data_IF_356193378264
#
_entry.id   IF_356193378264
#
_cell.length_a   1.000
_cell.length_b   1.000
_cell.length_c   1.000
_cell.angle_alpha   90.00
_cell.angle_beta   90.00
_cell.angle_gamma   90.00
#
_symmetry.space_group_name_H-M   'P 1'
#
loop_
_entity.id
_entity.type
_entity.pdbx_description
1 polymer ?
#
# COMPACT_ATOMS: atom_id res chain seq x y z
N UNK A 1 37.26 31.24 -4.70
CA UNK A 1 36.16 31.23 -4.00
C UNK A 1 35.37 29.71 -4.76
N UNK A 2 35.15 28.73 -3.34
CA UNK A 2 34.83 27.42 -4.28
C UNK A 2 33.14 26.95 -4.28
N UNK A 3 32.91 25.94 -4.72
CA UNK A 3 31.30 26.01 -5.07
C UNK A 3 30.76 25.49 -3.48
N UNK A 4 29.84 26.27 -3.07
CA UNK A 4 29.39 26.18 -1.89
C UNK A 4 28.09 24.89 -2.00
N UNK A 5 27.86 24.61 -0.55
CA UNK A 5 26.83 23.30 -0.53
C UNK A 5 25.29 23.88 -1.25
N UNK A 6 24.94 23.31 -1.72
CA UNK A 6 23.06 23.76 -2.52
C UNK A 6 22.38 22.88 -1.41
N UNK A 7 21.35 23.13 -1.62
CA UNK A 7 20.34 22.40 -0.65
C UNK A 7 19.67 21.45 -1.51
N UNK A 8 19.51 19.88 -1.03
CA UNK A 8 18.96 18.94 -1.64
C UNK A 8 17.79 17.93 -1.60
N UNK A 9 17.29 17.32 -2.47
CA UNK A 9 15.71 16.89 -2.02
C UNK A 9 15.69 15.77 -1.29
N UNK A 10 15.22 15.59 -0.30
CA UNK A 10 14.85 14.82 0.70
C UNK A 10 14.42 13.01 0.43
N UNK A 11 13.73 13.17 -0.99
CA UNK A 11 13.34 11.76 -1.27
C UNK A 11 14.18 11.93 -2.62
N UNK A 12 13.88 10.60 -3.37
CA UNK A 12 13.80 10.22 -4.80
C UNK A 12 12.70 9.89 -5.32
N UNK A 13 13.20 10.33 -6.53
CA UNK A 13 11.69 9.48 -7.68
C UNK A 13 11.65 8.02 -8.03
N UNK A 14 10.75 7.39 -8.81
CA UNK A 14 11.43 6.24 -9.14
C UNK A 14 11.98 6.20 -10.25
N UNK A 15 12.89 4.99 -10.81
CA UNK A 15 13.46 4.72 -11.71
C UNK A 15 13.36 4.79 -13.08
N UNK A 16 11.88 3.91 -13.41
CA UNK A 16 10.59 4.04 -14.18
C UNK A 16 9.27 4.63 -13.97
N UNK A 17 8.83 5.56 -14.70
CA UNK A 17 7.55 6.45 -14.55
C UNK A 17 6.50 5.22 -14.54
N UNK A 18 6.15 4.29 -15.62
CA UNK A 18 5.22 3.63 -15.97
C UNK A 18 5.27 2.28 -15.29
N UNK A 19 5.54 1.71 -13.66
CA UNK A 19 5.57 0.38 -13.48
C UNK A 19 4.04 0.20 -13.20
N UNK A 20 3.58 -0.88 -13.48
CA UNK A 20 1.59 -1.16 -13.06
C UNK A 20 2.29 -1.46 -11.72
N UNK A 21 2.88 -2.23 -11.25
CA UNK A 21 2.84 -2.89 -10.29
C UNK A 21 3.05 -1.97 -8.99
N UNK A 22 3.77 -1.02 -8.95
CA UNK A 22 4.48 0.04 -8.37
C UNK A 22 3.53 1.05 -8.33
N UNK A 23 2.92 1.70 -9.83
CA UNK A 23 1.93 2.61 -8.89
C UNK A 23 0.33 2.20 -8.71
N UNK A 24 0.09 0.44 -8.69
CA UNK A 24 -1.17 0.24 -7.75
C UNK A 24 -0.93 0.04 -6.50
N UNK A 25 0.36 -0.38 -5.65
CA UNK A 25 0.63 -0.22 -4.51
C UNK A 25 1.20 1.00 -4.17
N UNK A 26 1.24 1.95 -5.01
CA UNK A 26 1.45 3.71 -4.33
C UNK A 26 -0.65 3.88 -4.40
N UNK A 27 -1.07 3.24 -4.95
CA UNK A 27 -2.70 4.01 -4.89
C UNK A 27 -3.30 3.26 -4.39
N UNK A 28 -2.86 2.12 -3.68
CA UNK A 28 -3.50 1.24 -2.00
C UNK A 28 -2.65 2.69 -0.79
N UNK A 29 -1.51 2.40 -1.14
CA UNK A 29 -1.09 3.41 0.25
C UNK A 29 -1.50 4.95 -0.03
N UNK A 30 -1.87 5.68 -0.83
CA UNK A 30 -2.28 6.87 -0.84
C UNK A 30 -3.52 6.88 -0.62
N UNK A 31 -4.69 5.57 -0.82
CA UNK A 31 -5.88 5.43 -0.70
C UNK A 31 -5.64 4.76 1.27
N UNK A 32 -5.32 4.17 1.70
CA UNK A 32 -4.97 3.57 2.71
C UNK A 32 -4.59 4.39 4.01
N UNK A 33 -3.74 5.49 3.79
CA UNK A 33 -3.25 6.63 4.40
C UNK A 33 -4.30 8.06 4.26
N UNK A 34 -4.84 7.93 3.14
CA UNK A 34 -5.35 9.59 2.98
C UNK A 34 -4.39 10.95 2.75
N UNK A 35 -3.22 10.13 1.39
CA UNK A 35 -2.27 11.13 1.25
C UNK A 35 -2.34 12.10 0.07
N UNK A 36 -1.69 12.99 0.04
CA UNK A 36 -2.58 13.82 -1.02
C UNK A 36 -1.76 13.69 -2.10
N UNK A 37 -0.31 13.55 -2.00
CA UNK A 37 0.86 13.21 -3.17
C UNK A 37 1.76 12.17 -3.14
N UNK A 38 2.13 11.16 -4.02
CA UNK A 38 3.16 10.23 -3.92
C UNK A 38 4.43 10.52 -3.50
N UNK A 39 4.87 11.87 -3.86
CA UNK A 39 5.91 12.33 -2.74
C UNK A 39 5.62 11.93 -1.31
N UNK A 40 4.80 12.11 -0.63
CA UNK A 40 4.69 11.62 0.64
C UNK A 40 4.99 10.19 0.87
N UNK A 41 4.79 9.06 0.01
CA UNK A 41 5.36 8.03 -0.06
C UNK A 41 6.51 7.92 -0.22
N UNK A 42 6.94 8.40 -1.31
CA UNK A 42 8.36 8.47 -1.80
C UNK A 42 9.73 9.30 -0.25
N UNK A 43 8.58 10.15 0.55
CA UNK A 43 9.78 10.38 1.56
C UNK A 43 9.70 9.64 2.57
N UNK A 44 8.85 8.86 3.25
CA UNK A 44 8.61 7.51 3.68
C UNK A 44 9.59 6.77 2.98
N UNK A 45 9.95 6.10 2.04
CA UNK A 45 10.44 4.83 0.90
C UNK A 45 12.16 5.59 1.61
N UNK A 46 12.42 6.94 1.22
CA UNK A 46 13.44 7.60 1.72
C UNK A 46 14.40 8.07 3.40
N UNK A 47 12.87 7.61 4.17
CA UNK A 47 13.27 7.33 5.39
C UNK A 47 13.37 5.85 5.71
N UNK A 48 13.13 4.78 5.04
CA UNK A 48 13.30 3.90 5.11
C UNK A 48 14.98 3.23 4.62
N UNK A 49 14.95 3.96 3.40
CA UNK A 49 15.93 3.29 2.69
C UNK A 49 17.23 4.20 3.34
N UNK A 50 17.26 5.05 4.11
CA UNK A 50 18.19 5.37 5.06
C UNK A 50 18.61 4.70 6.20
N UNK A 51 17.57 4.22 7.09
CA UNK A 51 17.80 3.62 8.27
C UNK A 51 18.71 1.85 7.98
N UNK A 52 17.76 1.22 6.44
CA UNK A 52 18.47 0.25 5.87
C UNK A 52 19.77 0.61 5.24
N UNK A 53 19.96 1.69 5.06
CA UNK A 53 21.51 1.72 4.03
C UNK A 53 22.23 1.97 5.59
N UNK A 54 22.02 2.55 6.61
CA UNK A 54 22.41 2.55 8.06
C UNK A 54 23.08 1.01 8.66
N UNK A 55 22.55 0.42 8.52
CA UNK A 55 22.54 -0.95 9.34
C UNK A 55 23.08 -1.98 8.21
N UNK A 56 22.83 -1.75 6.80
CA UNK A 56 24.18 -2.45 6.06
C UNK A 56 25.38 -1.93 6.37
N UNK A 57 25.64 -0.72 6.54
CA UNK A 57 27.15 -0.17 6.77
C UNK A 57 27.33 -0.43 8.27
N UNK A 58 26.49 -0.67 9.09
CA UNK A 58 27.42 -1.21 10.51
C UNK A 58 27.20 -2.48 10.40
N UNK A 59 26.63 -3.59 10.10
CA UNK A 59 26.79 -4.96 9.23
C UNK A 59 28.18 -5.19 8.82
N UNK A 60 28.22 -4.45 7.75
CA UNK A 60 29.76 -4.36 7.00
C UNK A 60 30.77 -4.14 8.32
N UNK A 61 30.53 -3.46 8.55
CA UNK A 61 31.89 -2.78 10.08
C UNK A 61 31.84 -3.63 11.05
N UNK A 62 31.08 -4.65 11.26
CA UNK A 62 31.03 -5.36 12.25
C UNK A 62 31.64 -5.12 13.78
N UNK A 63 32.54 -5.59 14.23
CA UNK A 63 32.73 -5.38 16.34
C UNK A 63 33.91 -3.71 15.90
N UNK A 64 33.61 -2.91 15.17
CA UNK A 64 34.32 -2.01 15.19
C UNK A 64 33.75 -0.96 16.66
N UNK A 65 34.44 -0.18 17.44
CA UNK A 65 33.85 0.19 18.52
C UNK A 65 32.99 1.46 18.32
N UNK A 66 33.25 1.83 16.69
CA UNK A 66 32.71 2.49 16.41
C UNK A 66 31.19 2.58 16.24
N UNK A 67 30.77 1.30 15.35
CA UNK A 67 29.83 0.38 14.85
C UNK A 67 28.72 -0.04 16.16
N UNK A 68 29.86 -0.69 16.99
CA UNK A 68 29.42 -0.63 17.90
C UNK A 68 27.84 0.83 18.93
N UNK A 69 28.49 1.76 18.79
CA UNK A 69 27.80 2.66 19.04
C UNK A 69 27.29 3.28 17.78
N UNK A 70 27.37 3.38 16.83
CA UNK A 70 26.40 3.72 15.48
C UNK A 70 24.98 2.55 16.11
N UNK A 71 25.20 1.46 16.51
CA UNK A 71 23.48 0.31 16.51
C UNK A 71 22.94 1.01 17.94
N UNK A 72 23.83 1.36 18.44
CA UNK A 72 23.15 1.43 19.82
C UNK A 72 21.95 2.94 19.82
N UNK A 73 22.98 4.05 19.00
CA UNK A 73 22.37 5.26 18.83
C UNK A 73 21.09 5.40 17.63
N UNK A 74 21.33 4.12 16.45
CA UNK A 74 20.39 3.83 15.89
C UNK A 74 19.04 2.87 16.50
N UNK A 75 19.78 2.20 17.31
CA UNK A 75 18.09 1.27 18.45
C UNK A 75 17.63 1.95 18.78
N UNK A 76 18.29 3.24 19.92
CA UNK A 76 17.40 3.77 20.13
C UNK A 76 16.72 5.05 19.99
N UNK A 77 17.17 5.16 18.71
CA UNK A 77 15.91 6.47 17.82
C UNK A 77 15.29 5.47 17.38
N UNK A 78 14.76 4.37 16.79
CA UNK A 78 14.14 3.25 16.39
C UNK A 78 13.14 3.22 17.13
N UNK A 79 13.26 2.91 18.55
CA UNK A 79 12.52 2.27 20.09
C UNK A 79 11.80 3.44 19.80
N UNK A 80 12.35 4.96 19.81
CA UNK A 80 11.71 5.90 19.96
C UNK A 80 10.59 6.40 19.49
N UNK A 81 10.39 5.79 18.01
CA UNK A 81 9.13 6.39 17.02
C UNK A 81 8.37 4.89 17.56
N UNK A 82 8.80 3.78 17.93
CA UNK A 82 7.90 2.74 18.04
C UNK A 82 7.71 2.04 16.69
N UNK A 83 9.34 1.96 16.11
CA UNK A 83 9.40 1.28 14.80
C UNK A 83 9.53 -0.25 15.23
N UNK A 84 10.06 0.04 16.67
CA UNK A 84 11.06 -1.54 16.87
C UNK A 84 10.67 -2.14 18.45
N UNK A 85 10.70 -3.52 18.56
CA UNK A 85 10.22 -3.46 19.95
C UNK A 85 12.02 -3.49 20.29
N UNK A 86 11.92 -3.58 22.22
CA UNK A 86 13.15 -3.56 22.82
C UNK A 86 13.71 -4.81 22.56
N UNK A 87 14.97 -5.16 22.27
CA UNK A 87 15.51 -6.75 22.39
C UNK A 87 16.08 -7.03 20.74
N UNK A 88 14.73 -6.24 19.74
CA UNK A 88 15.67 -6.72 18.44
C UNK A 88 16.80 -6.69 17.65
N UNK A 89 17.76 -6.98 16.72
CA UNK A 89 18.60 -7.65 15.93
C UNK A 89 18.51 -6.78 14.92
N UNK A 90 20.05 -6.54 14.65
CA UNK A 90 19.55 -5.79 13.14
C UNK A 90 19.12 -6.66 11.89
N UNK A 91 18.89 -7.50 11.73
CA UNK A 91 18.31 -8.17 10.66
C UNK A 91 16.43 -8.20 10.84
N UNK A 92 16.37 -7.68 12.13
CA UNK A 92 14.90 -7.61 12.21
C UNK A 92 14.65 -6.19 11.31
N UNK A 93 15.50 -5.07 11.39
CA UNK A 93 15.47 -3.58 10.81
C UNK A 93 15.36 -3.56 9.18
N UNK A 94 15.92 -4.77 8.61
CA UNK A 94 15.37 -4.86 7.26
C UNK A 94 14.31 -5.32 6.92
N UNK A 95 13.76 -6.01 7.77
CA UNK A 95 12.63 -6.19 7.10
C UNK A 95 11.36 -5.30 6.97
N UNK A 96 11.79 -4.02 7.91
CA UNK A 96 10.52 -2.42 8.08
C UNK A 96 10.42 -2.21 6.38
N UNK A 97 9.15 -2.20 6.48
CA UNK A 97 8.39 -1.86 5.24
C UNK A 97 7.99 0.07 5.49
N UNK A 98 7.49 0.37 4.45
CA UNK A 98 7.11 1.63 4.13
C UNK A 98 6.00 2.30 4.89
N UNK A 99 4.84 0.99 5.56
CA UNK A 99 3.92 1.06 6.58
C UNK A 99 4.35 1.45 7.23
N UNK A 100 4.96 1.22 8.00
CA UNK A 100 5.17 1.28 9.33
C UNK A 100 5.92 2.84 9.36
N UNK A 101 6.15 3.86 8.61
CA UNK A 101 6.82 4.86 8.59
C UNK A 101 5.30 5.96 8.26
N UNK A 102 4.43 4.95 7.79
CA UNK A 102 3.08 5.41 7.36
C UNK A 102 2.40 5.58 8.66
N UNK A 103 2.36 4.48 8.99
CA UNK A 103 1.63 4.55 10.67
C UNK A 103 1.83 5.24 12.09
N UNK A 104 3.15 5.51 12.25
CA UNK A 104 3.68 6.71 12.91
C UNK A 104 3.73 8.15 12.73
N UNK A 105 2.68 8.62 11.86
CA UNK A 105 2.22 9.53 11.53
C UNK A 105 1.15 10.73 12.03
N UNK A 106 1.32 11.57 12.66
CA UNK A 106 0.41 12.40 13.40
C UNK A 106 -1.11 12.13 12.72
N UNK A 107 -1.04 12.39 10.98
CA UNK A 107 -2.55 11.91 10.78
C UNK A 107 -3.04 10.43 11.19
N UNK A 108 -2.35 9.57 10.60
CA UNK A 108 -2.57 8.33 10.76
C UNK A 108 -3.27 7.51 12.96
N UNK A 109 -1.80 8.50 13.74
CA UNK A 109 -2.29 8.60 14.85
C UNK A 109 -3.59 9.40 15.44
N UNK A 110 -4.05 10.41 15.13
CA UNK A 110 -5.29 10.81 15.07
C UNK A 110 -6.60 10.08 14.76
N UNK A 111 -6.39 9.34 13.63
CA UNK A 111 -7.45 8.23 13.30
C UNK A 111 -7.26 7.41 14.00
N UNK A 112 -6.47 7.11 14.19
CA UNK A 112 -6.19 5.44 14.97
C UNK A 112 -6.83 5.42 16.41
N UNK A 113 -6.59 6.78 17.06
CA UNK A 113 -7.34 7.42 18.14
C UNK A 113 -8.74 7.29 18.47
N UNK A 114 -9.43 7.25 17.45
CA UNK A 114 -11.27 7.95 17.21
C UNK A 114 -11.06 9.32 17.64
N UNK A 115 -10.36 10.61 16.87
CA UNK A 115 -10.45 12.02 17.34
C UNK A 115 -10.68 12.37 15.95
N UNK A 116 -11.24 11.61 15.15
CA UNK A 116 -11.58 12.03 14.01
C UNK A 116 -12.60 10.74 13.09
N UNK A 117 -13.54 10.86 12.19
CA UNK A 117 -14.30 9.78 11.28
C UNK A 117 -13.32 9.32 10.78
N UNK A 118 -12.42 9.99 9.84
CA UNK A 118 -11.91 9.89 8.88
C UNK A 118 -11.09 10.41 8.39
N UNK A 119 -9.73 9.70 7.89
CA UNK A 119 -8.25 10.03 7.53
C UNK A 119 -7.83 11.63 7.09
N UNK A 120 -9.04 12.27 6.46
CA UNK A 120 -8.98 13.44 5.74
C UNK A 120 -9.56 14.51 6.54
N UNK A 121 -10.49 13.79 7.41
CA UNK A 121 -10.99 14.94 8.52
C UNK A 121 -9.85 15.05 9.35
N UNK A 122 -9.11 14.04 9.97
CA UNK A 122 -8.17 13.96 10.54
C UNK A 122 -6.94 14.77 10.15
N UNK A 123 -6.82 14.82 8.78
CA UNK A 123 -6.00 16.02 8.22
C UNK A 123 -6.29 17.33 8.09
N UNK A 124 -7.35 17.58 7.95
CA UNK A 124 -8.12 19.20 7.94
C UNK A 124 -7.96 19.51 9.94
N UNK A 125 -7.94 18.74 10.56
CA UNK A 125 -8.35 19.10 11.83
C UNK A 125 -6.67 19.52 12.18
N UNK A 126 -5.87 18.79 12.14
CA UNK A 126 -4.16 18.68 11.90
C UNK A 126 -4.01 20.54 11.33
N UNK A 127 -4.21 20.32 9.99
CA UNK A 127 -4.04 21.37 9.15
C UNK A 127 -4.56 23.29 9.97
N UNK A 128 -6.16 22.79 9.85
CA UNK A 128 -6.29 23.82 11.16
C UNK A 128 -6.38 24.37 12.05
N UNK A 129 -4.87 23.30 12.82
CA UNK A 129 -4.78 23.21 14.13
C UNK A 129 -5.17 23.14 15.53
N UNK A 130 -6.28 21.96 15.27
CA UNK A 130 -7.38 21.60 16.38
C UNK A 130 -6.42 20.52 17.18
N UNK A 131 -5.73 20.22 16.80
CA UNK A 131 -4.94 18.89 17.62
C UNK A 131 -3.46 19.57 18.31
N UNK A 132 -3.57 18.85 19.39
CA UNK A 132 -2.43 19.56 19.86
C UNK A 132 -1.35 17.73 20.28
N UNK A 133 0.02 18.04 20.88
CA UNK A 133 1.09 17.24 20.61
C UNK A 133 1.74 17.88 22.11
N UNK A 134 1.62 17.09 23.42
CA UNK A 134 2.19 18.08 24.43
C UNK A 134 2.24 19.39 24.63
N UNK A 135 0.93 19.84 24.55
CA UNK A 135 0.55 21.04 24.97
C UNK A 135 0.97 21.96 23.53
N UNK A 136 1.57 21.04 22.66
CA UNK A 136 2.19 22.17 21.76
C UNK A 136 1.34 22.26 20.40
N UNK A 137 0.55 22.78 19.40
CA UNK A 137 -0.19 23.01 18.48
C UNK A 137 0.79 22.57 17.40
N UNK A 138 0.52 21.47 16.98
CA UNK A 138 1.13 20.72 15.39
C UNK A 138 0.17 21.02 13.95
N UNK A 139 0.82 21.73 13.23
CA UNK A 139 -0.20 22.00 11.91
C UNK A 139 0.21 20.90 10.79
N UNK A 140 1.23 19.93 10.78
CA UNK A 140 1.76 19.26 9.84
C UNK A 140 1.34 17.73 10.21
N UNK A 141 0.63 16.97 9.22
CA UNK A 141 0.38 15.61 9.67
C UNK A 141 0.57 15.06 8.88
N UNK A 142 2.34 15.17 8.13
CA UNK A 142 3.43 13.93 8.05
C UNK A 142 4.45 14.14 9.29
N UNK A 143 4.20 14.62 10.53
CA UNK A 143 4.99 15.25 11.86
C UNK A 143 4.79 12.92 12.13
N UNK A 144 6.13 12.73 12.92
CA UNK A 144 6.28 10.98 13.01
C UNK A 144 5.91 11.56 14.76
N UNK A 145 5.31 10.43 15.27
CA UNK A 145 4.94 11.07 17.21
C UNK A 145 6.23 10.28 17.59
N UNK A 146 6.31 10.41 18.62
CA UNK A 146 7.11 9.66 19.48
C UNK A 146 6.36 8.90 20.00
N UNK A 147 6.56 7.76 20.86
CA UNK A 147 6.32 6.86 21.80
C UNK A 147 5.35 7.34 22.99
N UNK A 148 6.05 8.40 23.75
CA UNK A 148 5.79 9.02 24.57
C UNK A 148 5.03 10.32 24.68
N UNK A 149 5.11 10.77 23.38
CA UNK A 149 4.02 11.77 22.70
C UNK A 149 2.72 11.02 22.50
N UNK A 150 2.58 10.10 22.25
CA UNK A 150 1.51 9.29 21.76
C UNK A 150 0.59 9.37 22.78
N UNK A 151 0.88 8.77 23.77
CA UNK A 151 -0.29 9.50 25.31
C UNK A 151 -0.74 10.46 25.10
N UNK A 152 -0.12 12.00 24.78
CA UNK A 152 -0.74 13.33 24.64
C UNK A 152 -1.12 13.78 23.70
N UNK A 153 -1.84 13.09 22.60
CA UNK A 153 -2.35 13.73 21.05
C UNK A 153 -3.58 13.66 22.08
N UNK A 154 -4.13 15.13 22.17
CA UNK A 154 -5.18 15.58 22.54
C UNK A 154 -5.68 16.96 21.40
N UNK A 155 -7.61 16.83 21.09
CA UNK A 155 -8.10 18.11 20.60
C UNK A 155 -7.80 19.61 21.64
N UNK A 156 -7.39 20.63 20.72
CA UNK A 156 -7.02 21.71 21.62
C UNK A 156 -8.62 21.81 22.07
N UNK A 157 -9.09 22.37 23.64
CA UNK A 157 -9.98 23.01 24.61
C UNK A 157 -10.65 24.36 23.76
N UNK A 158 -9.54 24.93 23.07
CA UNK A 158 -10.24 26.05 22.88
C UNK A 158 -11.07 25.88 21.07
N UNK A 159 -11.13 24.44 20.50
CA UNK A 159 -11.70 24.67 19.46
C UNK A 159 -13.61 23.88 19.58
N UNK A 160 -13.78 24.40 18.38
CA UNK A 160 -15.36 23.50 18.51
C UNK A 160 -15.52 22.26 18.52
N UNK A 161 -14.26 21.44 17.89
CA UNK A 161 -14.48 19.77 18.00
C UNK A 161 -14.51 19.26 19.63
N UNK A 162 -13.77 20.19 20.14
CA UNK A 162 -13.74 19.51 21.76
C UNK A 162 -14.79 19.33 22.98
N UNK A 163 -15.91 20.20 21.77
CA UNK A 163 -17.48 20.50 22.28
C UNK A 163 -18.32 19.19 21.70
N UNK A 164 -17.92 19.13 20.64
CA UNK A 164 -18.88 18.22 19.79
C UNK A 164 -18.73 16.63 20.05
N UNK A 165 -17.06 16.56 20.63
CA UNK A 165 -16.40 15.04 21.07
C UNK A 165 -17.55 14.64 22.08
N UNK A 166 -18.02 15.49 23.31
CA UNK A 166 -19.25 15.10 23.93
C UNK A 166 -20.12 14.35 23.37
N UNK A 167 -21.02 14.51 22.02
CA UNK A 167 -22.40 14.33 21.88
C UNK A 167 -21.71 12.99 20.85
N UNK A 168 -21.07 13.21 19.88
CA UNK A 168 -20.63 12.62 18.74
C UNK A 168 -20.55 10.93 19.20
N UNK A 169 -19.62 10.68 20.26
CA UNK A 169 -19.55 9.58 20.85
C UNK A 169 -20.28 8.23 20.85
N UNK A 170 -21.51 8.68 20.60
CA UNK A 170 -22.83 7.73 20.94
C UNK A 170 -23.17 6.82 19.51
N UNK A 171 -22.48 7.32 18.75
CA UNK A 171 -22.86 6.30 17.21
C UNK A 171 -21.67 5.50 16.93
N UNK A 172 -21.29 4.41 16.87
CA UNK A 172 -19.98 3.38 16.06
C UNK A 172 -20.72 1.91 15.34
N UNK A 173 -20.80 2.81 13.99
CA UNK A 173 -21.08 1.96 12.76
C UNK A 173 -19.81 1.13 12.03
N UNK A 174 -19.75 0.03 12.45
CA UNK A 174 -18.92 -1.12 11.54
C UNK A 174 -17.84 -0.83 11.19
N UNK A 175 -16.76 -2.05 11.29
CA UNK A 175 -15.50 -2.06 10.84
C UNK A 175 -15.66 -2.00 9.30
N UNK A 176 -14.48 -1.21 8.45
CA UNK A 176 -14.60 -1.00 7.28
C UNK A 176 -13.62 -2.49 6.54
N UNK A 177 -14.82 -3.52 6.52
CA UNK A 177 -14.50 -4.49 5.35
C UNK A 177 -14.37 -3.70 3.98
N UNK A 178 -13.12 -3.96 3.57
CA UNK A 178 -12.70 -3.73 2.74
C UNK A 178 -13.71 -5.29 1.45
N UNK A 179 -14.23 -4.38 0.07
CA UNK A 179 -15.03 -5.40 -0.88
C UNK A 179 -13.70 -6.79 -0.97
N UNK A 180 -13.76 -8.14 -0.85
CA UNK A 180 -13.27 -8.76 -1.46
C UNK A 180 -14.70 -9.52 -2.92
N UNK A 181 -14.04 -8.92 -3.98
CA UNK A 181 -14.76 -9.32 -5.09
C UNK A 181 -14.41 -10.58 -5.37
N UNK A 182 -15.30 -11.80 -4.25
CA UNK A 182 -14.61 -13.24 -4.77
C UNK A 182 -15.75 -13.43 -6.00
N UNK A 183 -14.62 -14.25 -7.05
CA UNK A 183 -15.45 -14.92 -8.29
C UNK A 183 -16.03 -16.30 -7.90
N UNK A 184 -17.50 -15.76 -7.82
CA UNK A 184 -18.15 -17.31 -7.66
C UNK A 184 -18.13 -17.62 -9.32
N UNK A 185 -17.76 -19.08 -9.64
CA UNK A 185 -18.25 -19.97 -10.36
C UNK A 185 -19.48 -20.79 -9.83
N UNK A 186 -20.53 -20.64 -10.74
CA UNK A 186 -21.36 -21.70 -10.89
C UNK A 186 -21.40 -22.12 -12.32
N UNK A 187 -21.94 -23.68 -11.98
CA UNK A 187 -21.97 -24.32 -13.05
C UNK A 187 -23.28 -24.60 -13.65
N UNK A 188 -23.39 -25.19 -15.15
CA UNK A 188 -25.03 -25.51 -15.59
C UNK A 188 -25.34 -27.13 -14.59
N UNK A 189 -26.60 -27.23 -14.94
CA UNK A 189 -27.61 -27.79 -15.30
C UNK A 189 -29.48 -28.28 -14.99
N UNK A 190 -30.51 -28.06 -15.20
CA UNK A 190 -30.69 -28.95 -16.26
C UNK A 190 -32.60 -27.55 -16.47
N UNK A 191 -33.20 -27.72 -17.60
CA UNK A 191 -34.19 -27.01 -18.20
C UNK A 191 -35.30 -27.77 -17.36
N UNK A 192 -36.63 -26.53 -17.55
CA UNK A 192 -37.68 -26.81 -18.73
C UNK A 192 -39.12 -26.08 -18.30
N UNK A 193 -39.82 -25.75 -19.59
CA UNK A 193 -40.81 -24.22 -19.34
C UNK A 193 -42.19 -23.98 -19.30
N UNK A 194 -42.07 -22.69 -19.19
CA UNK A 194 -44.03 -22.23 -19.54
C UNK A 194 -43.25 -21.07 -19.30
N UNK A 195 -44.40 -19.61 -19.63
CA UNK A 195 -45.20 -19.88 -21.29
C UNK A 195 -45.61 -18.28 -21.34
N UNK A 196 -45.43 -17.38 -22.19
CA UNK A 196 -45.73 -16.03 -22.79
C UNK A 196 -46.54 -15.00 -21.75
N UNK A 197 -45.92 -14.14 -21.84
CA UNK A 197 -46.54 -12.40 -22.33
C UNK A 197 -45.71 -11.54 -22.72
N UNK A 198 -46.10 -11.28 -23.82
CA UNK A 198 -45.23 -10.12 -24.08
C UNK A 198 -45.72 -8.39 -24.09
N UNK A 199 -45.26 -8.08 -23.80
CA UNK A 199 -45.77 -6.20 -23.80
C UNK A 199 -44.76 -5.33 -24.75
N UNK A 200 -45.15 -4.57 -26.12
CA UNK A 200 -44.45 -4.75 -27.36
C UNK A 200 -43.54 -3.01 -26.88
N UNK A 201 -42.63 -3.47 -28.04
CA UNK A 201 -41.96 -1.74 -28.24
C UNK A 201 -42.86 -1.36 -30.01
N UNK A 202 -42.86 0.04 -29.90
CA UNK A 202 -43.13 0.64 -31.11
C UNK A 202 -42.13 0.74 -32.12
N UNK A 203 -42.08 0.42 -32.88
CA UNK A 203 -41.62 0.35 -34.39
C UNK A 203 -42.59 0.95 -35.65
N UNK A 204 -42.30 2.02 -36.08
CA UNK A 204 -42.70 2.48 -37.82
C UNK A 204 -41.51 4.18 -37.65
N UNK A 205 -40.95 4.27 -38.34
CA UNK A 205 -40.74 4.43 -40.36
C UNK A 205 -39.93 3.66 -40.59
N UNK A 206 -40.24 3.59 -42.02
CA UNK A 206 -39.13 2.94 -42.88
C UNK A 206 -39.80 3.56 -44.05
N UNK A 207 -39.07 3.79 -45.44
CA UNK A 207 -38.27 3.23 -46.05
C UNK A 207 -37.22 4.10 -46.85
N UNK A 208 -36.49 3.22 -47.21
CA UNK A 208 -36.34 2.89 -48.99
C UNK A 208 -34.72 2.24 -49.47
N UNK A 209 -35.53 1.36 -50.63
CA UNK A 209 -34.13 0.04 -50.95
C UNK A 209 -33.02 0.47 -51.64
N UNK A 210 -32.06 -0.80 -51.78
CA UNK A 210 -31.70 -1.31 -52.67
C UNK A 210 -30.40 -2.07 -52.24
N UNK A 211 -29.17 -2.76 -53.00
CA UNK A 211 -29.86 -3.83 -53.63
C UNK A 211 -28.57 -5.25 -53.62
N UNK A 212 -28.42 -6.29 -53.61
CA UNK A 212 -27.86 -7.19 -53.61
C UNK A 212 -27.43 -8.37 -54.78
N UNK A 213 -26.48 -8.80 -55.11
CA UNK A 213 -26.60 -10.29 -54.93
C UNK A 213 -25.35 -10.91 -54.42
N UNK A 214 -25.01 -12.06 -54.67
CA UNK A 214 -24.23 -13.86 -54.00
C UNK A 214 -22.98 -13.52 -54.82
N UNK A 215 -22.11 -14.64 -55.06
CA UNK A 215 -21.95 -15.67 -54.87
C UNK A 215 -20.74 -16.98 -54.43
N UNK A 216 -20.90 -18.14 -54.04
CA UNK A 216 -19.91 -19.48 -54.08
C UNK A 216 -18.41 -19.76 -53.33
N UNK A 217 -17.65 -21.15 -53.06
CA UNK A 217 -17.99 -22.19 -52.64
C UNK A 217 -17.13 -22.77 -52.17
N UNK A 218 -16.66 -24.20 -51.72
CA UNK A 218 -16.01 -24.59 -51.41
C UNK A 218 -15.50 -26.42 -51.53
N UNK A 219 -15.16 -27.59 -50.38
CA UNK A 219 -14.92 -27.64 -49.38
C UNK A 219 -13.48 -28.97 -49.00
N UNK A 220 -13.60 -28.98 -47.40
CA UNK A 220 -12.93 -29.75 -47.05
C UNK A 220 -11.21 -30.92 -47.28
N UNK A 221 -11.29 -31.82 -45.90
CA UNK A 221 -10.41 -32.59 -45.99
C UNK A 221 -8.84 -32.20 -44.89
N UNK A 222 -8.57 -33.33 -44.45
CA UNK A 222 -9.10 -34.60 -43.25
C UNK A 222 -8.35 -34.46 -41.92
N UNK A 223 -7.48 -35.63 -42.26
CA UNK A 223 -6.69 -36.33 -40.67
C UNK A 223 -5.34 -36.32 -40.13
N UNK A 224 -5.62 -36.48 -39.03
CA UNK A 224 -4.21 -36.81 -38.35
C UNK A 224 -3.73 -38.52 -38.31
N UNK A 225 -2.25 -38.53 -37.89
CA UNK A 225 -2.17 -39.61 -36.74
C UNK A 225 -0.70 -38.72 -35.55
N UNK A 226 -0.92 -39.82 -34.45
CA UNK A 226 -0.01 -39.55 -33.02
C UNK A 226 1.08 -40.90 -33.50
N UNK A 227 1.72 -40.50 -33.00
CA UNK A 227 3.04 -41.67 -32.15
C UNK A 227 4.59 -40.70 -32.14
N UNK A 228 5.28 -41.01 -30.55
CA UNK A 228 5.33 -42.03 -29.59
C UNK A 228 6.19 -41.83 -27.99
N UNK A 229 5.86 -42.01 -27.47
CA UNK A 229 6.64 -41.66 -26.47
C UNK A 229 8.17 -42.39 -26.18
N UNK A 230 8.87 -41.83 -25.52
CA UNK A 230 9.94 -42.92 -24.61
C UNK A 230 11.27 -42.10 -24.40
N UNK A 231 11.28 -42.43 -22.70
CA UNK A 231 12.23 -42.38 -21.75
C UNK A 231 13.11 -41.27 -21.46
N UNK A 232 12.85 -40.97 -20.38
CA UNK A 232 13.82 -40.35 -19.53
C UNK A 232 15.12 -41.68 -18.94
N UNK A 233 16.22 -40.88 -18.45
CA UNK A 233 17.23 -41.12 -17.15
C UNK A 233 18.43 -40.29 -17.35
N UNK A 234 19.49 -40.85 -16.45
CA UNK A 234 18.96 -40.27 -15.04
C UNK A 234 20.46 -39.18 -14.54
N UNK A 235 20.53 -39.03 -12.79
CA UNK A 235 21.86 -38.23 -12.54
C UNK A 235 22.68 -39.01 -12.48
N UNK A 236 23.88 -38.37 -12.19
CA UNK A 236 25.46 -38.51 -11.91
C UNK A 236 25.53 -38.63 -10.44
N UNK A 237 25.54 -39.38 -9.44
CA UNK A 237 25.94 -39.10 -8.04
C UNK A 237 27.82 -39.61 -7.98
N UNK A 238 28.55 -38.65 -7.01
CA UNK A 238 29.47 -39.05 -6.40
C UNK A 238 29.99 -39.73 -6.57
N UNK A 239 31.40 -40.12 -6.91
CA UNK A 239 32.20 -41.12 -6.10
C UNK A 239 33.86 -40.07 -5.75
N UNK A 240 33.74 -40.39 -4.45
CA UNK A 240 35.65 -40.12 -3.54
C UNK A 240 35.66 -41.41 -3.98
N UNK A 241 36.99 -41.51 -3.95
CA UNK A 241 38.03 -42.75 -3.29
C UNK A 241 39.73 -41.95 -3.68
N UNK A 242 40.16 -42.54 -2.33
CA UNK A 242 41.47 -42.02 -2.10
C UNK A 242 42.62 -42.94 -2.92
N UNK A 243 43.90 -42.73 -3.45
CA UNK A 243 45.52 -43.14 -2.94
C UNK A 243 46.00 -42.24 -3.24
#
# INVERSE_FOLDING_TARGET
MGQTKRQRKKYTTPSHPWQKERIDQEKELKRDYGLKNKEEIWKSTAKLRKVTTQVKKIIAAKDSPQALKEKEDLLTHLMKFKLIAKGTDLDDILELTTKDFLERRLQTIVFKRKVSRTIDQARQMIVHGHVLVDNKKITIPSYLVNADEEGKVVVNPNSRFAKEDMEDKKEVPGEYKGEKKEVVKTEEKPESPKEVKEIPKPKVEEPVKKEAPKTEEKPKVEETPKTEEVKETPKEEVKEDKK
#
